data_IF_294872200542
#
_entry.id   IF_294872200542
#
_cell.length_a   1.000
_cell.length_b   1.000
_cell.length_c   1.000
_cell.angle_alpha   90.00
_cell.angle_beta   90.00
_cell.angle_gamma   90.00
#
_symmetry.space_group_name_H-M   'P 1'
#
loop_
_entity.id
_entity.type
_entity.pdbx_description
1 polymer ?
#
# COMPACT_ATOMS: atom_id res chain seq x y z
N UNK A 1 -25.58 14.41 -50.48
CA UNK A 1 -24.68 15.70 -49.46
C UNK A 1 -23.69 14.58 -49.01
N UNK A 2 -22.52 14.59 -49.21
CA UNK A 2 -21.56 13.57 -48.62
C UNK A 2 -20.82 14.19 -47.51
N UNK A 3 -21.19 13.91 -46.39
CA UNK A 3 -20.53 14.09 -45.15
C UNK A 3 -19.25 13.45 -44.85
N UNK A 4 -18.18 14.38 -45.41
CA UNK A 4 -16.99 14.19 -45.42
C UNK A 4 -16.35 14.24 -44.04
N UNK A 5 -16.40 13.13 -43.56
CA UNK A 5 -16.45 13.41 -41.49
C UNK A 5 -14.95 12.50 -41.25
N UNK A 6 -14.19 13.73 -41.87
CA UNK A 6 -12.40 14.10 -41.67
C UNK A 6 -12.20 12.81 -40.56
N UNK A 7 -11.50 11.98 -41.54
CA UNK A 7 -10.12 11.34 -40.67
C UNK A 7 -9.59 12.01 -39.44
N UNK A 8 -9.67 12.88 -39.06
CA UNK A 8 -8.18 13.29 -37.71
C UNK A 8 -9.26 13.07 -36.62
N UNK A 9 -10.75 12.40 -36.21
CA UNK A 9 -11.17 12.29 -34.95
C UNK A 9 -11.09 10.93 -34.62
N UNK A 10 -10.59 10.20 -35.47
CA UNK A 10 -10.46 8.68 -35.21
C UNK A 10 -8.63 8.19 -34.99
N UNK A 11 -7.87 9.25 -35.28
CA UNK A 11 -6.47 8.55 -35.01
C UNK A 11 -6.35 9.54 -33.40
N UNK A 12 -7.00 9.79 -32.73
CA UNK A 12 -6.42 10.68 -31.41
C UNK A 12 -6.59 9.23 -30.16
N UNK A 13 -7.60 8.33 -30.21
CA UNK A 13 -7.55 7.44 -29.21
C UNK A 13 -6.75 6.09 -28.73
N UNK A 14 -5.66 6.56 -29.81
CA UNK A 14 -4.40 5.25 -29.80
C UNK A 14 -3.15 5.39 -28.67
N UNK A 15 -3.33 6.25 -27.83
CA UNK A 15 -2.02 6.90 -27.05
C UNK A 15 -2.34 6.93 -25.76
N UNK A 16 -2.95 5.82 -24.95
CA UNK A 16 -3.63 6.16 -23.85
C UNK A 16 -2.90 4.33 -23.34
N UNK A 17 -2.48 3.61 -23.70
CA UNK A 17 -1.56 2.48 -23.39
C UNK A 17 -0.21 2.98 -22.63
N UNK A 18 -0.17 3.75 -21.10
CA UNK A 18 0.37 4.05 -20.35
C UNK A 18 0.57 2.92 -19.73
N UNK A 19 1.41 1.76 -19.61
CA UNK A 19 1.23 0.54 -18.94
C UNK A 19 2.49 0.62 -18.30
N UNK A 20 2.18 1.40 -16.40
CA UNK A 20 3.15 1.53 -15.47
C UNK A 20 4.09 0.32 -15.72
N UNK A 21 4.92 0.41 -16.56
CA UNK A 21 5.93 -0.61 -16.29
C UNK A 21 7.13 -1.22 -15.47
N UNK A 22 6.66 -0.44 -14.51
CA UNK A 22 7.74 -0.26 -12.92
C UNK A 22 7.18 -1.36 -11.73
N UNK A 23 5.97 -1.75 -12.28
CA UNK A 23 5.34 -2.52 -11.09
C UNK A 23 5.66 -4.02 -11.14
N UNK A 24 6.49 -4.31 -9.81
CA UNK A 24 7.05 -5.80 -10.08
C UNK A 24 5.97 -6.69 -9.17
N UNK A 25 4.69 -5.88 -7.87
CA UNK A 25 4.00 -6.02 -7.47
C UNK A 25 2.77 -5.54 -6.90
N UNK A 26 1.67 -5.58 -6.66
CA UNK A 26 0.74 -5.16 -6.20
C UNK A 26 -0.62 -5.85 -5.52
N UNK A 27 -0.64 -5.73 -4.11
CA UNK A 27 -2.07 -6.47 -3.77
C UNK A 27 -2.59 -5.35 -2.79
N UNK A 28 -3.81 -5.57 -2.14
CA UNK A 28 -4.78 -4.77 -1.26
C UNK A 28 -5.43 -5.73 -0.35
N UNK A 29 -5.18 -5.89 1.00
CA UNK A 29 -6.06 -6.67 1.73
C UNK A 29 -6.76 -5.94 2.68
N UNK A 30 -8.27 -6.19 2.56
CA UNK A 30 -9.23 -5.18 3.19
C UNK A 30 -9.68 -5.79 4.55
N UNK A 31 -9.57 -5.02 5.61
CA UNK A 31 -10.49 -5.20 6.66
C UNK A 31 -11.76 -5.75 7.05
N UNK A 32 -11.99 -7.24 7.03
CA UNK A 32 -13.02 -7.97 6.54
C UNK A 32 -14.24 -7.63 8.00
N UNK A 33 -13.59 -6.87 9.07
CA UNK A 33 -14.56 -6.95 10.13
C UNK A 33 -14.93 -5.20 10.15
N UNK A 34 -14.43 -4.51 9.66
CA UNK A 34 -14.62 -3.20 9.16
C UNK A 34 -13.39 -2.97 10.83
N UNK A 35 -13.06 -3.33 11.23
CA UNK A 35 -11.57 -2.83 11.89
C UNK A 35 -10.60 -4.22 11.90
N UNK A 36 -8.86 -3.43 12.29
CA UNK A 36 -7.82 -4.03 12.95
C UNK A 36 -8.26 -4.48 13.83
N UNK A 37 -7.69 -6.13 14.17
CA UNK A 37 -7.84 -6.34 15.25
C UNK A 37 -6.44 -6.63 15.97
N UNK A 38 -6.03 -6.28 17.20
CA UNK A 38 -4.65 -6.56 17.68
C UNK A 38 -4.71 -8.38 17.95
N UNK A 39 -4.76 -9.16 17.52
CA UNK A 39 -4.12 -10.39 17.05
C UNK A 39 -4.37 -10.80 15.19
N UNK A 40 -5.13 -9.60 14.61
CA UNK A 40 -5.55 -10.01 12.90
C UNK A 40 -3.61 -9.59 12.18
N UNK A 41 -3.41 -10.59 11.91
CA UNK A 41 -2.30 -10.52 11.12
C UNK A 41 -2.55 -10.85 9.04
N UNK A 42 -2.40 -9.36 8.86
CA UNK A 42 -2.16 -9.25 7.28
C UNK A 42 -0.76 -9.50 6.81
N UNK A 43 -0.94 -10.70 5.74
CA UNK A 43 -0.47 -11.26 5.12
C UNK A 43 -0.28 -10.90 3.62
N UNK A 44 1.26 -10.85 2.99
CA UNK A 44 1.16 -10.33 1.45
C UNK A 44 2.22 -11.54 0.87
N UNK A 45 1.95 -12.32 0.23
CA UNK A 45 2.53 -13.65 -0.15
C UNK A 45 3.35 -13.23 -1.54
N UNK A 46 4.90 -12.86 -1.63
CA UNK A 46 5.58 -12.30 -2.49
C UNK A 46 6.30 -13.46 -3.45
N UNK A 47 5.37 -13.77 -4.31
CA UNK A 47 5.78 -15.40 -5.29
C UNK A 47 7.17 -15.41 -5.72
N UNK A 48 7.77 -14.17 -6.36
CA UNK A 48 9.19 -14.30 -6.39
C UNK A 48 10.32 -13.15 -5.94
N UNK A 49 11.66 -14.23 -5.77
CA UNK A 49 12.94 -12.65 -5.24
C UNK A 49 12.15 -11.53 -6.17
N UNK A 50 12.67 -10.32 -5.77
CA UNK A 50 12.31 -8.92 -6.19
C UNK A 50 14.01 -8.42 -6.26
N UNK A 51 14.70 -8.29 -7.16
CA UNK A 51 15.32 -7.82 -7.18
C UNK A 51 15.61 -5.91 -6.61
N UNK A 52 16.91 -5.37 -6.81
CA UNK A 52 16.90 -4.09 -6.28
C UNK A 52 15.38 -3.11 -6.32
N UNK A 53 14.87 -3.34 -5.49
CA UNK A 53 13.35 -2.45 -5.97
C UNK A 53 12.77 -1.46 -4.24
N UNK A 54 11.91 -0.54 -4.95
CA UNK A 54 11.29 -0.09 -3.76
C UNK A 54 9.76 -0.79 -3.23
N UNK A 55 10.07 -0.69 -1.90
CA UNK A 55 8.66 -1.38 -1.50
C UNK A 55 7.85 -0.24 -0.82
N UNK A 56 6.49 0.28 -1.33
CA UNK A 56 5.38 0.52 -0.99
C UNK A 56 4.58 0.13 -0.24
N UNK A 57 4.33 0.95 1.05
CA UNK A 57 2.96 0.69 1.40
C UNK A 57 1.66 1.42 1.10
N UNK A 58 0.50 1.05 1.55
CA UNK A 58 -0.50 2.11 1.16
C UNK A 58 -1.66 1.48 2.21
N UNK A 59 -2.11 2.69 3.00
CA UNK A 59 -2.86 2.65 4.25
C UNK A 59 -4.04 3.39 3.84
N UNK A 60 -5.31 2.61 3.11
CA UNK A 60 -6.34 3.11 3.18
C UNK A 60 -7.15 3.45 4.62
N UNK A 61 -7.35 4.96 4.60
CA UNK A 61 -8.07 5.29 5.91
C UNK A 61 -9.11 5.72 5.76
N UNK A 62 -10.20 6.26 6.96
CA UNK A 62 -11.39 7.08 6.54
C UNK A 62 -11.28 7.93 8.37
N UNK A 63 -12.35 8.64 8.19
CA UNK A 63 -12.31 9.72 9.42
C UNK A 63 -12.84 8.69 11.07
N UNK A 64 -13.27 7.86 10.75
CA UNK A 64 -13.06 6.75 11.84
C UNK A 64 -11.76 6.83 12.59
N UNK A 65 -10.67 7.09 12.20
CA UNK A 65 -9.37 6.69 12.21
C UNK A 65 -9.41 7.58 13.78
N UNK A 66 -9.47 7.49 15.14
CA UNK A 66 -8.98 8.30 16.48
C UNK A 66 -7.77 8.79 16.24
N UNK A 67 -6.71 8.29 15.73
CA UNK A 67 -4.92 8.71 16.20
C UNK A 67 -4.46 9.79 15.07
N UNK A 68 -3.46 10.23 15.16
CA UNK A 68 -2.64 11.21 13.94
C UNK A 68 -1.81 10.01 13.06
N UNK A 69 -0.76 9.20 13.79
CA UNK A 69 -0.32 8.43 13.35
C UNK A 69 -0.44 6.54 13.11
N UNK A 70 -0.52 6.11 12.18
CA UNK A 70 -0.57 4.54 12.59
C UNK A 70 1.31 3.77 12.98
N UNK A 71 1.42 3.32 14.08
CA UNK A 71 2.24 2.31 14.52
C UNK A 71 1.89 1.16 13.56
N UNK A 72 2.76 0.39 12.82
CA UNK A 72 2.82 -1.30 12.82
C UNK A 72 4.13 -2.00 12.84
N UNK A 73 4.06 -3.07 12.84
CA UNK A 73 5.27 -3.86 12.85
C UNK A 73 5.24 -4.56 11.43
N UNK A 74 6.19 -4.46 10.50
CA UNK A 74 6.09 -5.72 9.93
C UNK A 74 7.18 -6.73 10.25
N UNK A 75 7.23 -8.17 9.23
CA UNK A 75 7.69 -9.44 9.45
C UNK A 75 8.22 -9.69 8.30
N UNK A 76 9.75 -9.77 7.89
CA UNK A 76 9.92 -10.29 6.70
C UNK A 76 9.89 -11.77 7.05
N UNK A 77 9.02 -12.50 6.49
CA UNK A 77 9.25 -14.02 6.32
C UNK A 77 10.36 -14.77 5.12
N UNK A 78 11.48 -15.48 5.47
CA UNK A 78 11.59 -16.48 4.46
C UNK A 78 10.78 -17.89 3.76
N UNK A 79 11.07 -18.82 3.35
CA UNK A 79 10.22 -19.69 2.53
C UNK A 79 9.62 -20.69 3.75
N UNK A 80 10.50 -20.99 4.75
CA UNK A 80 10.09 -22.00 6.05
C UNK A 80 9.57 -21.24 6.93
N UNK A 81 8.70 -19.53 6.33
CA UNK A 81 8.14 -18.72 7.74
C UNK A 81 8.77 -18.36 9.15
N UNK A 82 9.90 -18.41 8.64
CA UNK A 82 11.09 -17.84 9.93
C UNK A 82 11.00 -16.32 9.77
N UNK A 83 11.21 -15.41 10.68
CA UNK A 83 11.03 -14.22 10.71
C UNK A 83 12.60 -13.58 10.06
N UNK A 84 13.01 -13.29 8.95
CA UNK A 84 14.73 -12.90 8.78
C UNK A 84 14.80 -11.81 9.45
N UNK A 85 13.77 -10.39 9.24
CA UNK A 85 13.39 -9.15 9.33
C UNK A 85 12.45 -8.52 10.06
N UNK A 86 12.33 -7.75 11.10
CA UNK A 86 11.17 -6.91 11.88
C UNK A 86 11.51 -6.02 12.07
N UNK A 87 10.25 -4.81 11.88
CA UNK A 87 11.11 -3.37 12.24
C UNK A 87 9.32 -2.82 12.26
N UNK A 88 9.55 -2.17 13.53
CA UNK A 88 8.28 -1.29 14.49
C UNK A 88 8.53 0.02 13.34
N UNK A 89 7.49 0.36 12.50
CA UNK A 89 6.98 1.88 11.60
C UNK A 89 6.02 2.96 12.36
N UNK A 90 6.26 4.12 12.07
CA UNK A 90 5.49 5.07 12.18
C UNK A 90 4.68 5.10 10.76
N UNK A 91 3.92 5.67 11.11
CA UNK A 91 3.18 6.06 9.21
C UNK A 91 2.23 7.42 9.38
N UNK A 92 2.79 8.56 9.64
CA UNK A 92 1.84 9.35 9.82
C UNK A 92 0.91 9.86 8.95
N UNK A 93 -0.70 10.03 9.21
CA UNK A 93 -1.87 9.54 8.14
C UNK A 93 -2.79 11.19 8.81
N UNK A 94 -2.49 11.80 9.63
CA UNK A 94 -3.12 12.72 9.67
C UNK A 94 -2.00 13.98 9.86
N UNK A 95 -1.95 15.62 9.42
CA UNK A 95 -1.20 16.15 9.41
C UNK A 95 -1.12 17.04 10.72
N UNK A 96 0.16 17.35 11.61
CA UNK A 96 0.64 17.37 12.96
C UNK A 96 -0.06 18.88 13.19
N UNK A 97 -0.32 19.45 12.34
CA UNK A 97 -1.09 20.59 12.31
C UNK A 97 -2.13 21.08 12.66
N UNK A 98 -2.90 21.15 11.62
CA UNK A 98 -4.34 21.35 10.60
C UNK A 98 -4.87 20.27 11.19
N UNK A 99 -4.39 18.86 11.36
CA UNK A 99 -5.41 17.69 11.43
C UNK A 99 -5.86 17.16 10.24
N UNK A 100 -5.57 17.94 9.04
CA UNK A 100 -5.86 17.77 7.77
C UNK A 100 -5.62 15.84 7.39
N UNK A 101 -6.38 14.93 6.82
CA UNK A 101 -5.93 13.74 6.23
C UNK A 101 -4.77 13.66 5.57
N UNK A 102 -4.01 12.91 5.63
CA UNK A 102 -2.71 13.18 4.29
C UNK A 102 -3.26 12.15 3.28
N UNK A 103 -2.34 11.90 2.13
CA UNK A 103 -2.67 11.35 1.09
C UNK A 103 -3.98 11.56 0.12
N UNK A 104 -4.01 10.99 -1.03
CA UNK A 104 -5.52 10.93 -2.14
C UNK A 104 -6.74 10.17 -1.80
N UNK A 105 -7.40 11.29 -1.43
CA UNK A 105 -8.90 10.41 -1.70
C UNK A 105 -10.22 11.18 -2.08
N UNK A 106 -11.14 10.67 -1.68
CA UNK A 106 -12.38 11.64 -1.70
C UNK A 106 -13.80 11.63 -0.91
N UNK A 107 -14.33 12.12 -0.39
CA UNK A 107 -15.47 12.17 0.82
C UNK A 107 -14.51 11.85 2.26
N UNK A 108 -15.01 11.16 2.76
CA UNK A 108 -14.55 10.80 4.21
C UNK A 108 -12.83 9.30 3.97
N UNK A 109 -12.88 9.45 2.37
CA UNK A 109 -11.63 7.90 2.37
C UNK A 109 -10.90 8.59 1.72
N UNK A 110 -9.34 7.87 2.95
CA UNK A 110 -7.89 8.58 1.90
C UNK A 110 -7.13 7.18 1.75
N UNK A 111 -6.74 7.45 0.99
CA UNK A 111 -5.08 6.63 0.53
C UNK A 111 -3.63 7.10 0.93
N UNK A 112 -3.26 6.84 1.96
CA UNK A 112 -1.31 7.47 2.24
C UNK A 112 -0.92 6.22 1.58
N UNK A 113 0.37 6.71 0.76
CA UNK A 113 1.33 5.70 0.28
C UNK A 113 2.82 6.33 1.10
N UNK A 114 2.73 4.86 1.92
CA UNK A 114 4.74 5.12 2.52
C UNK A 114 5.93 4.54 2.32
N UNK A 115 6.93 4.64 2.24
CA UNK A 115 8.06 3.71 2.07
C UNK A 115 8.64 2.95 2.85
N UNK A 116 8.76 1.28 3.13
CA UNK A 116 9.25 0.56 3.92
C UNK A 116 10.49 0.25 3.43
N UNK A 117 11.34 0.81 4.14
CA UNK A 117 13.27 0.72 4.71
C UNK A 117 13.24 -0.72 4.82
N UNK A 118 13.15 -1.80 3.81
CA UNK A 118 13.79 -3.56 3.98
C UNK A 118 15.13 -3.42 3.80
N UNK A 119 15.83 -3.73 5.06
CA UNK A 119 17.11 -4.19 5.25
C UNK A 119 17.94 -5.23 5.09
N UNK A 120 17.34 -5.84 5.03
CA UNK A 120 17.60 -7.59 4.75
C UNK A 120 18.14 -7.45 3.61
N UNK A 121 19.23 -8.47 2.83
CA UNK A 121 19.68 -8.81 1.37
C UNK A 121 19.43 -10.05 1.06
N UNK A 122 18.25 -11.03 2.47
CA UNK A 122 17.87 -12.28 1.95
C UNK A 122 16.71 -12.31 1.22
N UNK A 123 16.21 -13.13 0.49
CA UNK A 123 14.93 -13.63 0.02
C UNK A 123 14.22 -13.91 0.97
N UNK A 124 13.07 -12.76 1.17
CA UNK A 124 11.55 -13.44 1.86
C UNK A 124 10.52 -13.90 0.78
N UNK A 125 9.35 -14.87 1.55
CA UNK A 125 8.41 -15.04 0.73
C UNK A 125 7.18 -14.42 0.76
N UNK A 126 7.12 -13.95 2.08
CA UNK A 126 6.06 -12.77 2.48
C UNK A 126 6.89 -11.89 3.22
N UNK A 127 5.44 -10.69 3.09
CA UNK A 127 5.59 -9.97 4.37
C UNK A 127 4.32 -9.72 5.18
N UNK A 128 4.32 -10.13 6.49
CA UNK A 128 3.09 -9.50 7.34
C UNK A 128 3.18 -8.56 8.21
N UNK A 129 2.24 -8.07 8.15
CA UNK A 129 2.38 -6.79 9.29
C UNK A 129 0.81 -6.96 10.17
N UNK A 130 0.96 -6.19 11.67
CA UNK A 130 0.45 -6.16 12.83
C UNK A 130 -0.23 -4.79 13.21
N UNK A 131 -0.80 -4.27 13.59
CA UNK A 131 -0.37 -3.28 14.20
C UNK A 131 -0.41 -3.07 15.69
N UNK A 132 0.35 -2.07 16.02
CA UNK A 132 1.27 -1.86 17.26
C UNK A 132 0.42 -0.46 17.80
N UNK A 133 -1.12 -0.41 17.81
CA UNK A 133 -1.68 0.66 18.62
C UNK A 133 -2.12 0.25 20.13
N UNK A 134 -2.47 0.79 21.15
CA UNK A 134 -2.65 0.63 21.94
C UNK A 134 -4.18 0.41 22.11
N UNK A 135 -4.87 -0.07 21.16
CA UNK A 135 -6.22 -0.92 21.12
C UNK A 135 -6.15 -2.59 20.62
N UNK A 136 -7.38 -2.89 21.22
CA UNK A 136 -8.04 -3.79 20.66
C UNK A 136 -8.43 -4.26 19.39
N UNK A 137 -9.11 -2.87 19.09
CA UNK A 137 -9.53 -3.12 17.76
C UNK A 137 -9.82 -1.45 17.29
N UNK A 138 -8.66 -1.84 15.88
CA UNK A 138 -8.27 -0.41 15.71
C UNK A 138 -9.29 -0.24 14.49
N UNK A 139 -10.23 0.88 14.75
CA UNK A 139 -11.29 1.14 13.43
C UNK A 139 -10.34 2.40 12.78
N UNK A 140 -11.20 2.10 11.24
CA UNK A 140 -11.11 3.43 10.30
C UNK A 140 -9.79 2.91 9.46
N UNK A 141 -9.44 2.47 9.91
CA UNK A 141 -8.20 1.47 8.66
C UNK A 141 -9.08 0.23 8.11
N UNK A 142 -9.68 0.73 6.69
CA UNK A 142 -10.42 -0.22 5.98
C UNK A 142 -8.95 -0.94 5.26
N UNK A 143 -8.17 -0.60 4.49
CA UNK A 143 -7.26 -1.91 4.10
C UNK A 143 -5.82 -1.08 4.16
N UNK A 144 -4.75 -2.32 3.82
CA UNK A 144 -3.65 -2.31 3.60
C UNK A 144 -3.19 -3.11 2.11
N UNK A 145 -2.35 -1.79 1.51
CA UNK A 145 -1.86 -2.51 -0.15
C UNK A 145 -0.32 -2.88 0.27
N UNK A 146 -0.04 -3.26 -0.22
CA UNK A 146 1.74 -3.72 -0.67
C UNK A 146 1.88 -3.32 -1.87
N UNK A 147 2.72 -2.45 -2.32
CA UNK A 147 3.02 -2.35 -4.12
C UNK A 147 4.66 -2.73 -3.86
N UNK A 148 4.98 -3.17 -4.81
CA UNK A 148 6.83 -3.91 -5.19
C UNK A 148 6.83 -2.91 -6.65
N UNK A 149 8.05 -2.00 -6.12
CA UNK A 149 8.52 -1.16 -7.80
C UNK A 149 9.47 -1.44 -8.01
N UNK A 150 10.31 -2.04 -9.36
CA UNK A 150 11.32 -1.79 -9.57
C UNK A 150 12.62 -0.98 -9.99
N UNK A 151 13.52 -0.67 -8.89
CA UNK A 151 14.10 0.56 -8.53
C UNK A 151 14.55 1.40 -10.40
N UNK A 152 14.19 2.47 -10.79
CA UNK A 152 14.77 3.07 -12.00
C UNK A 152 15.55 3.94 -11.34
N UNK A 153 16.70 2.99 -12.17
CA UNK A 153 18.04 3.97 -12.22
C UNK A 153 18.38 5.32 -13.37
#
# INVERSE_FOLDING_TARGET
MAFKISGIVLASILFLMGCDSSRLYEEYRGMDSGSWNLTDTVTFVVPKPLPDSKTLLAIKYNNEYEFRNLYLTYFLKDSLNQTIESQLIEIPLFDSKSGKPLGKGYGNTFTKFDTISINSSEVFSSIQMVQYMRTDQLKGIESLGLKILKNSY
#
